data_IF_984801876549
#
_entry.id   IF_984801876549
#
_cell.length_a   1.000
_cell.length_b   1.000
_cell.length_c   1.000
_cell.angle_alpha   90.00
_cell.angle_beta   90.00
_cell.angle_gamma   90.00
#
_symmetry.space_group_name_H-M   'P 1'
#
loop_
_entity.id
_entity.type
_entity.pdbx_description
1 polymer ?
#
# COMPACT_ATOMS: atom_id res chain seq x y z
N UNK A 1 20.94 -18.00 -17.94
CA UNK A 1 21.86 -17.44 -17.72
C UNK A 1 22.57 -16.18 -18.04
N UNK A 2 22.09 -16.52 -19.57
CA UNK A 2 22.80 -15.37 -20.21
C UNK A 2 22.55 -13.56 -20.34
N UNK A 3 21.37 -13.55 -20.22
CA UNK A 3 20.31 -12.33 -19.88
C UNK A 3 20.71 -11.78 -17.79
N UNK A 4 20.64 -13.13 -16.95
CA UNK A 4 21.76 -12.95 -15.64
C UNK A 4 22.97 -12.07 -15.92
N UNK A 5 23.74 -12.14 -16.89
CA UNK A 5 25.40 -11.85 -17.46
C UNK A 5 25.03 -10.32 -17.41
N UNK A 6 24.57 -10.63 -18.79
CA UNK A 6 24.19 -8.92 -19.39
C UNK A 6 23.32 -7.77 -18.64
N UNK A 7 22.81 -8.43 -17.71
CA UNK A 7 21.75 -7.50 -16.71
C UNK A 7 22.24 -7.27 -15.35
N UNK A 8 23.81 -7.91 -14.93
CA UNK A 8 24.02 -8.42 -13.94
C UNK A 8 23.31 -7.98 -12.84
N UNK A 9 22.03 -8.89 -12.54
CA UNK A 9 20.93 -9.41 -12.02
C UNK A 9 21.07 -10.39 -11.64
N UNK A 10 20.68 -10.93 -10.32
CA UNK A 10 20.26 -12.45 -9.63
C UNK A 10 20.05 -13.24 -10.56
N UNK A 11 20.22 -14.56 -10.69
CA UNK A 11 19.33 -15.69 -11.56
C UNK A 11 18.03 -15.96 -11.09
N UNK A 12 18.02 -15.79 -10.18
CA UNK A 12 16.51 -15.72 -9.38
C UNK A 12 15.53 -14.84 -10.35
N UNK A 13 16.15 -13.67 -10.06
CA UNK A 13 15.36 -12.43 -10.39
C UNK A 13 14.80 -12.44 -12.78
N UNK A 14 15.77 -13.08 -12.83
CA UNK A 14 15.51 -13.59 -14.28
C UNK A 14 14.63 -14.60 -14.75
N UNK A 15 14.37 -16.01 -13.78
CA UNK A 15 13.54 -16.69 -13.47
C UNK A 15 12.39 -16.46 -13.40
N UNK A 16 11.68 -15.62 -12.44
CA UNK A 16 10.71 -15.15 -11.89
C UNK A 16 10.27 -14.07 -12.87
N UNK A 17 10.88 -13.05 -13.80
CA UNK A 17 10.67 -12.14 -15.10
C UNK A 17 9.69 -13.09 -16.12
N UNK A 18 10.59 -14.50 -16.46
CA UNK A 18 10.34 -15.11 -17.35
C UNK A 18 8.90 -15.79 -16.95
N UNK A 19 8.76 -15.91 -16.14
CA UNK A 19 7.70 -16.74 -15.22
C UNK A 19 6.34 -15.80 -15.73
N UNK A 20 6.99 -14.29 -14.76
CA UNK A 20 5.80 -13.34 -15.40
C UNK A 20 5.20 -13.39 -16.26
N UNK A 21 6.06 -13.29 -17.15
CA UNK A 21 5.92 -12.93 -18.86
C UNK A 21 5.67 -13.92 -19.47
N UNK A 22 5.66 -15.21 -18.88
CA UNK A 22 4.86 -16.94 -19.74
C UNK A 22 3.50 -16.77 -19.20
N UNK A 23 3.12 -15.96 -17.50
CA UNK A 23 2.25 -16.13 -17.55
C UNK A 23 0.60 -14.93 -18.26
N UNK A 24 1.24 -13.72 -18.08
CA UNK A 24 1.10 -12.97 -18.97
C UNK A 24 0.66 -13.06 -20.62
N UNK A 25 1.57 -14.23 -20.86
CA UNK A 25 1.22 -14.96 -22.39
C UNK A 25 1.89 -14.03 -23.47
N UNK A 26 3.30 -13.56 -23.20
CA UNK A 26 4.20 -12.38 -23.73
C UNK A 26 5.03 -13.16 -24.19
N UNK A 27 5.67 -14.87 -23.63
CA UNK A 27 6.53 -15.53 -24.18
C UNK A 27 5.60 -16.73 -23.92
N UNK A 28 6.65 -17.86 -24.54
CA UNK A 28 6.38 -19.04 -24.66
C UNK A 28 7.67 -20.16 -24.14
N UNK A 29 7.68 -21.26 -23.47
CA UNK A 29 8.57 -22.20 -23.68
C UNK A 29 9.12 -23.51 -24.64
N UNK A 30 9.39 -23.62 -25.23
CA UNK A 30 9.88 -24.69 -26.45
C UNK A 30 10.91 -25.92 -25.51
N UNK A 31 10.52 -26.52 -24.95
CA UNK A 31 11.34 -27.51 -24.56
C UNK A 31 12.72 -27.82 -25.59
N UNK A 32 13.61 -27.98 -24.74
CA UNK A 32 14.98 -28.08 -25.34
C UNK A 32 15.45 -26.57 -26.20
N UNK A 33 14.70 -25.93 -26.43
CA UNK A 33 15.03 -24.35 -27.39
C UNK A 33 14.97 -23.20 -27.04
N UNK A 34 14.55 -23.57 -25.90
CA UNK A 34 14.20 -21.80 -24.51
C UNK A 34 12.77 -21.20 -24.80
N UNK A 35 13.01 -20.14 -24.44
CA UNK A 35 11.82 -19.25 -24.60
C UNK A 35 11.62 -18.31 -26.11
N UNK A 36 10.69 -18.23 -26.35
CA UNK A 36 10.07 -17.38 -27.89
C UNK A 36 8.92 -16.09 -26.90
N UNK A 37 8.81 -15.17 -28.06
CA UNK A 37 8.08 -14.18 -28.33
C UNK A 37 6.92 -14.54 -28.56
N UNK A 38 5.68 -14.72 -27.73
CA UNK A 38 3.88 -14.44 -28.27
C UNK A 38 3.73 -14.01 -29.17
N UNK A 39 2.95 -14.18 -30.84
CA UNK A 39 2.47 -13.27 -31.34
C UNK A 39 1.02 -12.16 -30.63
N UNK A 40 1.94 -10.80 -29.70
CA UNK A 40 0.45 -10.49 -29.37
C UNK A 40 0.23 -9.83 -30.30
N UNK A 41 -1.18 -9.49 -30.33
CA UNK A 41 -2.16 -7.80 -31.54
C UNK A 41 -1.86 -6.72 -30.97
N UNK A 42 -1.03 -6.09 -31.41
CA UNK A 42 -0.42 -4.79 -30.90
C UNK A 42 -1.78 -3.97 -31.48
N UNK A 43 -2.39 -3.45 -30.31
CA UNK A 43 -3.57 -2.43 -30.89
C UNK A 43 -2.99 -1.36 -30.89
N UNK A 44 -2.85 -0.59 -31.90
CA UNK A 44 -2.34 0.51 -32.20
C UNK A 44 -3.79 1.35 -31.85
N UNK A 45 -3.61 1.84 -30.35
CA UNK A 45 -4.73 3.06 -29.76
C UNK A 45 -4.04 4.01 -29.90
N UNK A 46 -5.26 5.12 -30.46
CA UNK A 46 -5.13 6.52 -30.25
C UNK A 46 -4.25 7.07 -29.19
N UNK A 47 -3.50 7.37 -28.91
CA UNK A 47 -3.18 7.81 -27.95
C UNK A 47 -4.06 9.01 -27.23
N UNK A 48 -5.23 8.72 -26.61
CA UNK A 48 -5.56 9.93 -25.74
C UNK A 48 -5.03 10.49 -24.84
N UNK A 49 -4.52 11.74 -25.27
CA UNK A 49 -3.79 12.69 -24.36
C UNK A 49 -5.11 13.42 -23.63
N UNK A 50 -4.83 13.13 -22.12
CA UNK A 50 -5.92 13.69 -21.46
C UNK A 50 -5.45 14.37 -20.69
N UNK A 51 -5.76 15.94 -21.34
CA UNK A 51 -5.33 17.00 -20.41
C UNK A 51 -6.25 16.96 -19.14
N UNK A 52 -5.96 16.79 -18.30
CA UNK A 52 -6.57 16.70 -16.75
C UNK A 52 -7.05 18.20 -16.10
N UNK A 53 -6.09 19.13 -16.45
CA UNK A 53 -6.34 20.32 -16.25
C UNK A 53 -7.51 21.22 -16.92
N UNK A 54 -7.66 20.48 -18.39
CA UNK A 54 -9.18 21.02 -19.04
C UNK A 54 -10.65 19.65 -18.89
N UNK A 55 -10.12 18.91 -17.47
CA UNK A 55 -11.69 18.00 -16.98
C UNK A 55 -11.84 18.81 -15.62
N UNK A 56 -10.83 19.35 -14.74
CA UNK A 56 -11.32 20.13 -13.67
C UNK A 56 -11.82 21.09 -13.52
N UNK A 57 -12.81 21.40 -12.73
CA UNK A 57 -14.11 22.72 -12.87
C UNK A 57 -12.89 23.94 -11.53
N UNK A 58 -12.98 25.39 -11.72
CA UNK A 58 -12.75 26.03 -10.42
C UNK A 58 -12.92 25.80 -9.20
N UNK A 59 -14.14 24.65 -8.90
CA UNK A 59 -14.21 24.48 -7.85
C UNK A 59 -13.46 23.45 -7.09
N UNK A 60 -13.33 22.26 -7.99
CA UNK A 60 -12.44 21.48 -7.79
C UNK A 60 -11.04 22.03 -7.64
N UNK A 61 -10.62 22.89 -8.60
CA UNK A 61 -9.55 23.63 -7.97
C UNK A 61 -8.77 24.15 -6.79
N UNK A 62 -10.00 24.91 -6.51
CA UNK A 62 -10.12 25.80 -4.91
C UNK A 62 -10.42 24.49 -4.08
N UNK A 63 -10.80 23.68 -3.98
CA UNK A 63 -11.19 22.45 -3.28
C UNK A 63 -9.73 21.84 -2.97
N UNK A 64 -8.97 21.88 -3.85
CA UNK A 64 -7.59 21.15 -3.81
C UNK A 64 -6.65 22.22 -2.82
N UNK A 65 -6.46 23.60 -2.94
CA UNK A 65 -6.10 24.74 -2.79
C UNK A 65 -5.92 24.52 -0.86
N UNK A 66 -7.68 24.32 -0.84
CA UNK A 66 -8.06 24.64 0.19
C UNK A 66 -7.97 23.66 1.59
N UNK A 67 -7.91 22.20 0.71
CA UNK A 67 -7.19 21.14 1.50
C UNK A 67 -6.57 21.21 2.29
N UNK A 68 -6.56 20.99 3.38
CA UNK A 68 -5.18 21.86 4.47
C UNK A 68 -4.97 20.68 5.35
N UNK A 69 -5.43 19.41 5.05
CA UNK A 69 -5.34 18.05 5.35
C UNK A 69 -4.33 17.30 4.51
N UNK A 70 -4.24 17.35 2.96
CA UNK A 70 -3.47 17.21 1.88
C UNK A 70 -2.22 17.79 2.23
N UNK A 71 -2.63 19.11 2.15
CA UNK A 71 -0.76 20.34 1.88
C UNK A 71 -0.45 20.44 3.29
N UNK A 72 -1.41 19.78 4.34
CA UNK A 72 -0.13 19.82 5.52
C UNK A 72 -0.46 20.94 6.50
N UNK A 73 -1.02 21.21 7.40
CA UNK A 73 -1.62 22.01 8.58
C UNK A 73 -0.30 22.56 9.06
N UNK A 74 0.17 23.89 9.04
CA UNK A 74 1.60 24.04 9.36
C UNK A 74 0.96 24.70 11.11
N UNK A 75 0.96 23.89 11.70
CA UNK A 75 0.30 24.14 13.08
C UNK A 75 1.57 25.16 14.09
N UNK A 76 0.91 26.29 14.12
CA UNK A 76 1.84 27.13 15.05
C UNK A 76 0.97 26.85 16.19
N UNK A 77 2.07 27.14 16.99
CA UNK A 77 1.79 26.75 19.00
C UNK A 77 0.64 27.60 19.50
N UNK A 78 0.24 28.52 18.67
CA UNK A 78 -1.03 29.79 19.27
C UNK A 78 -2.35 29.37 18.20
N UNK A 79 -2.25 27.76 18.18
CA UNK A 79 -3.39 27.80 16.69
C UNK A 79 -4.10 26.57 17.83
N UNK A 80 -5.88 27.16 17.98
CA UNK A 80 -7.02 25.84 18.09
C UNK A 80 -7.06 24.76 17.09
N UNK A 81 -6.53 23.71 17.06
CA UNK A 81 -7.29 22.96 16.08
C UNK A 81 -8.44 22.49 16.77
N UNK A 82 -9.29 22.67 15.60
CA UNK A 82 -10.91 22.23 16.01
C UNK A 82 -11.46 20.61 14.55
N UNK A 83 -9.83 20.48 13.98
CA UNK A 83 -9.96 19.42 13.23
C UNK A 83 -9.96 18.16 13.74
N UNK A 84 -9.17 18.16 14.99
CA UNK A 84 -8.92 16.59 15.81
C UNK A 84 -9.95 16.56 16.26
N UNK A 85 -10.82 15.26 16.32
CA UNK A 85 -11.65 14.82 17.48
C UNK A 85 -10.91 13.86 18.44
N UNK A 86 -9.21 13.93 17.95
CA UNK A 86 -7.87 13.04 18.61
C UNK A 86 -7.48 13.68 19.62
N UNK A 87 -7.19 13.14 20.28
CA UNK A 87 -6.61 13.64 21.89
C UNK A 87 -5.14 14.39 21.65
N UNK A 88 -4.77 15.53 22.13
CA UNK A 88 -3.24 15.84 21.68
C UNK A 88 -2.25 14.35 22.49
N UNK A 89 -1.15 14.16 21.45
CA UNK A 89 -0.54 13.23 21.01
C UNK A 89 0.33 12.84 22.61
N UNK A 90 0.85 13.84 23.03
CA UNK A 90 1.37 13.92 24.90
C UNK A 90 0.69 13.57 25.88
N UNK A 91 -0.89 13.68 25.51
CA UNK A 91 -1.44 12.67 26.74
C UNK A 91 -1.69 10.85 26.73
N UNK A 92 -1.45 10.71 25.38
CA UNK A 92 -1.31 9.17 25.93
C UNK A 92 -0.24 8.87 25.98
N UNK A 93 -0.86 7.77 26.91
CA UNK A 93 0.40 7.07 27.79
C UNK A 93 1.01 5.77 26.95
N UNK A 94 1.93 6.02 26.28
CA UNK A 94 2.77 5.27 25.26
C UNK A 94 2.97 4.29 26.39
N UNK A 95 3.41 4.05 27.54
CA UNK A 95 4.49 3.35 28.43
C UNK A 95 3.55 2.62 29.24
N UNK A 96 2.02 2.74 29.72
CA UNK A 96 1.62 1.67 29.90
C UNK A 96 1.09 1.11 28.76
N UNK A 97 0.45 1.26 27.77
CA UNK A 97 0.40 0.67 26.46
C UNK A 97 1.27 -0.35 25.59
N UNK A 98 2.55 0.13 26.09
CA UNK A 98 3.61 -1.11 25.84
C UNK A 98 3.84 -2.04 26.32
N UNK A 99 3.31 -1.89 27.60
CA UNK A 99 3.66 -2.75 29.21
C UNK A 99 2.07 -3.65 28.55
N UNK A 100 1.21 -3.11 28.35
CA UNK A 100 0.22 -3.77 28.35
C UNK A 100 0.08 -4.68 27.49
N UNK A 101 0.54 -4.30 26.35
CA UNK A 101 1.06 -4.53 24.90
C UNK A 101 1.69 -5.57 25.10
N UNK A 102 2.67 -6.02 25.66
CA UNK A 102 3.81 -6.83 25.70
C UNK A 102 3.47 -8.00 26.37
N UNK A 103 2.57 -7.54 27.84
CA UNK A 103 1.62 -8.62 28.88
C UNK A 103 1.09 -9.64 27.78
N UNK A 104 0.07 -8.60 26.71
CA UNK A 104 -0.99 -9.73 25.82
C UNK A 104 0.03 -10.30 24.99
N UNK A 105 1.09 -10.18 24.49
CA UNK A 105 1.95 -10.88 23.34
C UNK A 105 2.33 -11.36 24.31
N UNK A 106 3.02 -11.73 25.36
CA UNK A 106 4.01 -12.72 26.71
C UNK A 106 2.73 -14.11 27.18
N UNK A 107 1.23 -13.80 26.95
CA UNK A 107 0.12 -14.47 27.36
C UNK A 107 -0.73 -15.41 26.16
N UNK A 108 -0.97 -14.21 24.82
CA UNK A 108 -1.20 -14.94 23.90
C UNK A 108 -0.43 -15.29 22.63
N UNK A 109 0.92 -14.64 22.53
CA UNK A 109 2.18 -14.90 21.58
C UNK A 109 1.34 -14.67 20.21
N UNK A 110 1.87 -15.16 18.91
CA UNK A 110 1.58 -14.84 17.83
C UNK A 110 -0.39 -14.92 17.63
N UNK A 111 -1.11 -15.77 18.63
CA UNK A 111 -2.74 -15.57 18.30
C UNK A 111 -2.73 -14.18 18.35
N UNK A 112 -2.18 -13.40 18.98
CA UNK A 112 -2.88 -11.68 18.86
C UNK A 112 -2.79 -11.06 17.63
N UNK A 113 -1.53 -11.60 16.80
CA UNK A 113 -1.48 -10.99 15.14
C UNK A 113 -2.43 -11.39 14.25
N UNK A 114 -3.04 -12.11 14.83
CA UNK A 114 -4.19 -13.02 13.83
C UNK A 114 -4.42 -12.55 12.38
N UNK A 115 -3.74 -13.02 12.04
CA UNK A 115 -3.35 -13.05 10.38
C UNK A 115 -4.16 -13.72 9.29
N UNK A 116 -5.45 -13.97 9.96
CA UNK A 116 -7.03 -14.43 9.08
C UNK A 116 -7.80 -13.36 9.35
N UNK A 117 -9.31 -13.91 8.81
CA UNK A 117 -10.31 -12.77 8.62
C UNK A 117 -10.83 -12.39 10.13
N UNK A 118 -10.10 -11.68 10.84
CA UNK A 118 -10.52 -11.37 12.17
C UNK A 118 -11.53 -10.62 12.64
N UNK A 119 -12.88 -11.07 12.90
CA UNK A 119 -14.09 -10.03 13.41
C UNK A 119 -14.02 -9.43 14.59
N UNK A 120 -12.54 -9.00 15.18
CA UNK A 120 -12.57 -8.57 16.08
C UNK A 120 -12.34 -9.14 17.76
N UNK A 121 -11.48 -8.56 18.31
CA UNK A 121 -11.01 -9.81 19.56
C UNK A 121 -12.39 -9.91 20.49
N UNK A 122 -13.27 -11.11 20.86
CA UNK A 122 -14.38 -11.08 21.50
C UNK A 122 -14.35 -10.41 22.85
N UNK A 123 -13.35 -10.44 23.78
CA UNK A 123 -12.98 -10.09 25.27
C UNK A 123 -13.39 -8.25 24.61
N UNK A 124 -13.27 -7.50 23.83
CA UNK A 124 -13.34 -5.58 23.44
C UNK A 124 -14.83 -5.72 22.99
N UNK A 125 -15.49 -6.79 22.80
CA UNK A 125 -16.74 -6.30 21.87
C UNK A 125 -18.14 -6.30 23.22
N UNK A 126 -17.57 -6.63 24.50
CA UNK A 126 -18.57 -6.96 25.49
C UNK A 126 -18.20 -6.00 26.91
N UNK A 127 -17.08 -4.92 26.51
CA UNK A 127 -17.38 -3.99 27.92
C UNK A 127 -18.10 -2.69 27.12
N UNK A 128 -19.12 -3.59 28.21
CA UNK A 128 -20.52 -2.43 28.25
C UNK A 128 -20.09 -1.22 29.39
N UNK A 129 -20.17 0.30 28.97
CA UNK A 129 -20.07 1.05 29.41
C UNK A 129 -21.14 0.70 30.59
N UNK A 130 -20.23 0.33 31.62
CA UNK A 130 -21.11 1.04 32.85
C UNK A 130 -20.36 2.93 33.41
#
# INVERSE_FOLDING_TARGET
>A
RELSSLLSISRNTVLTAYADLEQEGLIYAVKGKGNFVSHVETFKFLSIELNWTEKINEQTFLAEKLDLMKHGVRWNKEMISFTSIAPDEKLFDVENFKKAFLNRMSIEGDIVLNYGYAKGYKLGINAKLL
#
